data_IF_337387668618
#
_entry.id   IF_337387668618
#
_cell.length_a   1.000
_cell.length_b   1.000
_cell.length_c   1.000
_cell.angle_alpha   90.00
_cell.angle_beta   90.00
_cell.angle_gamma   90.00
#
_symmetry.space_group_name_H-M   'P 1'
#
loop_
_entity.id
_entity.type
_entity.pdbx_description
1 polymer ?
#
# COMPACT_ATOMS: atom_id res chain seq x y z
N UNK A 1 5.22 -12.02 -47.65
CA UNK A 1 5.24 -13.93 -47.07
C UNK A 1 7.01 -14.30 -47.06
N UNK A 2 7.25 -14.84 -46.08
CA UNK A 2 8.60 -15.35 -45.86
C UNK A 2 8.76 -15.54 -47.15
N UNK A 3 10.66 -15.31 -47.96
CA UNK A 3 11.10 -15.46 -48.80
C UNK A 3 11.75 -17.16 -47.93
N UNK A 4 11.29 -18.02 -48.32
CA UNK A 4 12.26 -19.62 -47.52
C UNK A 4 13.83 -19.57 -48.08
N UNK A 5 13.91 -18.72 -48.34
CA UNK A 5 15.41 -18.45 -48.52
C UNK A 5 16.44 -18.96 -47.28
N UNK A 6 16.93 -20.37 -46.57
CA UNK A 6 17.29 -19.87 -45.30
C UNK A 6 18.58 -19.62 -46.05
N UNK A 7 19.32 -18.58 -45.68
CA UNK A 7 21.10 -18.01 -45.79
C UNK A 7 21.06 -17.46 -44.32
N UNK A 8 21.94 -18.33 -43.99
CA UNK A 8 23.28 -17.69 -43.06
C UNK A 8 24.00 -17.01 -43.48
N UNK A 9 24.03 -15.08 -43.06
CA UNK A 9 25.01 -14.33 -43.29
C UNK A 9 25.76 -14.30 -42.38
N UNK A 10 27.16 -13.36 -42.34
CA UNK A 10 27.46 -12.92 -41.79
C UNK A 10 28.16 -11.51 -41.73
N UNK A 11 27.90 -10.61 -40.58
CA UNK A 11 27.76 -9.14 -40.42
C UNK A 11 29.42 -8.87 -40.59
N UNK A 12 29.49 -8.10 -41.66
CA UNK A 12 30.71 -7.71 -42.16
C UNK A 12 31.22 -6.98 -40.91
N UNK A 13 30.69 -6.04 -39.85
CA UNK A 13 31.16 -5.52 -38.99
C UNK A 13 31.66 -5.82 -37.48
N UNK A 14 30.44 -6.70 -37.02
CA UNK A 14 30.07 -7.44 -36.05
C UNK A 14 31.09 -8.71 -35.91
N UNK A 15 31.17 -9.30 -37.10
CA UNK A 15 31.37 -10.83 -37.56
C UNK A 15 30.63 -12.04 -36.83
N UNK A 16 29.07 -11.51 -36.61
CA UNK A 16 28.23 -12.37 -35.97
C UNK A 16 27.39 -13.27 -37.37
N UNK A 17 26.80 -14.12 -37.15
CA UNK A 17 26.16 -14.97 -37.90
C UNK A 17 24.80 -14.66 -37.76
N UNK A 18 23.70 -15.10 -38.56
CA UNK A 18 22.52 -14.31 -38.60
C UNK A 18 21.40 -15.86 -38.06
N UNK A 19 20.82 -15.56 -37.68
CA UNK A 19 19.64 -17.03 -37.53
C UNK A 19 19.11 -17.78 -39.00
N UNK A 20 19.19 -17.07 -40.32
CA UNK A 20 19.41 -17.78 -41.51
C UNK A 20 17.99 -17.47 -42.19
N UNK A 21 16.85 -16.94 -40.87
CA UNK A 21 15.45 -16.43 -41.82
C UNK A 21 16.04 -15.14 -42.22
N UNK A 22 14.92 -14.44 -43.22
CA UNK A 22 15.02 -12.94 -43.29
C UNK A 22 13.40 -12.49 -43.55
N UNK A 23 12.78 -11.57 -42.39
CA UNK A 23 11.17 -11.40 -42.33
C UNK A 23 11.48 -10.08 -43.00
N UNK A 24 10.35 -9.26 -44.12
CA UNK A 24 10.28 -7.91 -44.39
C UNK A 24 11.40 -7.87 -45.55
N UNK A 25 12.05 -8.89 -46.33
CA UNK A 25 12.54 -8.73 -47.42
C UNK A 25 14.78 -7.76 -46.84
N UNK A 26 14.26 -7.21 -45.32
CA UNK A 26 15.43 -6.54 -45.05
C UNK A 26 15.83 -7.01 -43.49
N UNK A 27 14.76 -7.44 -42.84
CA UNK A 27 15.15 -7.77 -41.16
C UNK A 27 15.83 -9.65 -41.23
N UNK A 28 16.77 -9.06 -40.05
CA UNK A 28 17.35 -10.90 -40.57
C UNK A 28 17.49 -10.26 -38.61
N UNK A 29 17.79 -11.37 -37.75
CA UNK A 29 18.05 -11.82 -36.57
C UNK A 29 19.31 -12.17 -36.30
N UNK A 30 20.54 -11.37 -35.45
CA UNK A 30 21.73 -12.07 -34.82
C UNK A 30 21.84 -13.07 -34.24
N UNK A 31 22.62 -14.12 -34.13
CA UNK A 31 22.68 -15.22 -33.06
C UNK A 31 23.52 -14.89 -32.48
N UNK A 32 23.52 -13.74 -31.44
CA UNK A 32 24.34 -13.10 -30.51
C UNK A 32 24.21 -14.29 -29.25
N UNK A 33 24.89 -14.77 -28.24
CA UNK A 33 24.47 -15.02 -26.65
C UNK A 33 24.01 -13.94 -25.99
N UNK A 34 23.07 -14.22 -25.40
CA UNK A 34 22.98 -13.74 -24.26
C UNK A 34 23.74 -12.84 -23.24
N UNK A 35 23.48 -11.17 -23.62
CA UNK A 35 24.45 -10.77 -22.12
C UNK A 35 24.41 -11.53 -20.97
N UNK A 36 26.12 -11.69 -20.55
CA UNK A 36 26.29 -11.96 -19.49
C UNK A 36 25.80 -11.22 -18.01
N UNK A 37 25.90 -9.91 -18.26
CA UNK A 37 25.06 -8.79 -17.17
C UNK A 37 23.20 -9.52 -16.98
N UNK A 38 23.24 -9.69 -18.29
CA UNK A 38 21.33 -9.86 -18.52
C UNK A 38 20.98 -11.50 -17.94
N UNK A 39 21.75 -12.38 -18.16
CA UNK A 39 21.93 -13.23 -16.92
C UNK A 39 21.75 -13.28 -16.03
N UNK A 40 22.85 -12.82 -15.33
CA UNK A 40 23.14 -12.52 -13.96
C UNK A 40 21.92 -12.12 -12.82
N UNK A 41 21.52 -10.68 -13.81
CA UNK A 41 20.08 -10.09 -13.36
C UNK A 41 19.06 -10.62 -13.38
N UNK A 42 18.76 -11.78 -14.51
CA UNK A 42 17.63 -13.08 -14.42
C UNK A 42 17.85 -13.77 -13.56
N UNK A 43 18.98 -14.24 -13.22
CA UNK A 43 19.35 -15.47 -11.79
C UNK A 43 19.15 -14.87 -10.70
N UNK A 44 19.33 -13.50 -10.33
CA UNK A 44 19.53 -12.68 -9.42
C UNK A 44 17.85 -12.46 -8.85
N UNK A 45 17.05 -12.38 -9.49
CA UNK A 45 15.22 -12.34 -9.61
C UNK A 45 14.38 -13.70 -8.90
N UNK A 46 15.26 -14.80 -9.71
CA UNK A 46 14.79 -16.18 -9.51
C UNK A 46 15.57 -16.39 -8.06
N UNK A 47 16.68 -16.30 -7.41
CA UNK A 47 17.18 -16.48 -6.12
C UNK A 47 16.28 -15.63 -5.46
N UNK A 48 15.89 -14.20 -5.54
CA UNK A 48 15.26 -12.99 -4.71
C UNK A 48 13.86 -13.93 -4.14
N UNK A 49 13.28 -14.12 -5.47
CA UNK A 49 11.62 -14.48 -5.50
C UNK A 49 11.45 -16.29 -4.55
N UNK A 50 12.52 -16.98 -5.04
CA UNK A 50 12.85 -18.25 -3.67
C UNK A 50 12.94 -17.46 -2.30
N UNK A 51 14.16 -16.92 -1.98
CA UNK A 51 14.24 -16.12 -0.76
C UNK A 51 12.66 -15.58 -0.53
N UNK A 52 11.71 -14.48 -1.24
CA UNK A 52 10.92 -14.35 -0.95
C UNK A 52 9.64 -15.33 -0.20
N UNK A 53 9.63 -16.00 -0.97
CA UNK A 53 9.09 -17.48 -0.80
C UNK A 53 9.12 -17.89 0.84
N UNK A 54 10.51 -17.83 0.87
CA UNK A 54 10.70 -18.60 2.39
C UNK A 54 10.38 -17.31 3.77
N UNK A 55 10.60 -16.52 3.21
CA UNK A 55 10.21 -15.64 3.95
C UNK A 55 8.31 -15.16 4.23
N UNK A 56 7.68 -15.26 2.83
CA UNK A 56 6.80 -14.39 3.28
C UNK A 56 5.54 -15.30 2.37
N UNK A 57 4.41 -15.02 3.22
CA UNK A 57 2.90 -16.00 2.39
C UNK A 57 3.18 -15.69 0.75
N UNK A 58 3.28 -17.43 -0.01
CA UNK A 58 3.70 -17.43 -1.53
C UNK A 58 2.61 -18.36 -1.97
N UNK A 59 3.02 -19.35 -1.90
CA UNK A 59 2.06 -20.76 -3.06
C UNK A 59 0.92 -21.21 -2.26
N UNK A 60 -0.65 -21.53 -3.28
CA UNK A 60 -1.36 -21.85 -2.40
C UNK A 60 -1.21 -23.54 -2.96
N UNK A 61 -1.10 -24.34 -1.73
CA UNK A 61 -0.60 -25.83 -1.75
C UNK A 61 -1.35 -26.65 -0.77
N UNK A 62 -2.08 -27.53 -1.21
CA UNK A 62 -2.57 -28.57 -0.49
C UNK A 62 -1.72 -29.06 0.84
N UNK A 63 -0.23 -28.85 0.44
CA UNK A 63 0.70 -29.64 1.27
C UNK A 63 0.73 -28.89 2.47
N UNK A 64 0.16 -27.59 2.93
CA UNK A 64 0.52 -26.86 3.79
C UNK A 64 -0.34 -26.91 4.91
N UNK A 65 -0.55 -26.74 6.02
CA UNK A 65 -1.96 -27.02 7.12
C UNK A 65 -2.92 -25.86 6.80
N UNK A 66 -2.57 -24.13 6.59
CA UNK A 66 -2.83 -23.53 6.15
C UNK A 66 -3.81 -23.37 4.53
N UNK A 67 -3.40 -24.34 3.57
CA UNK A 67 -3.77 -24.62 2.06
C UNK A 67 -2.76 -23.58 1.76
N UNK A 68 -1.32 -22.81 2.32
CA UNK A 68 -0.61 -22.01 1.53
C UNK A 68 0.52 -22.03 2.22
N UNK A 69 1.88 -21.82 1.57
CA UNK A 69 3.39 -21.58 2.57
C UNK A 69 3.26 -20.08 3.22
N UNK A 70 3.29 -20.40 4.39
CA UNK A 70 3.38 -19.02 5.12
C UNK A 70 4.42 -18.10 5.21
N UNK A 71 5.62 -18.48 5.18
CA UNK A 71 6.83 -18.10 5.09
C UNK A 71 7.33 -18.44 6.63
N UNK A 72 8.29 -18.07 6.98
CA UNK A 72 9.12 -17.64 8.63
C UNK A 72 9.04 -16.64 9.18
N UNK A 73 8.60 -15.08 7.91
CA UNK A 73 8.26 -13.85 9.11
C UNK A 73 7.29 -13.75 9.85
N UNK A 74 7.26 -13.53 10.83
CA UNK A 74 6.20 -13.11 11.83
C UNK A 74 5.99 -11.75 12.12
N UNK A 75 4.83 -11.72 12.19
CA UNK A 75 4.13 -9.59 13.01
C UNK A 75 3.13 -10.04 14.29
N UNK A 76 3.92 -9.38 14.76
CA UNK A 76 3.41 -9.25 16.49
C UNK A 76 2.49 -8.17 16.69
N UNK A 77 1.09 -7.78 17.19
CA UNK A 77 0.68 -7.09 17.32
C UNK A 77 -0.87 -7.25 18.99
N UNK A 78 -1.61 -6.80 19.27
CA UNK A 78 -2.30 -6.14 19.93
C UNK A 78 -3.87 -7.05 19.36
N UNK A 79 -4.56 -7.98 20.19
CA UNK A 79 -5.95 -8.16 19.60
C UNK A 79 -6.78 -6.85 19.94
N UNK A 80 -8.13 -7.00 19.82
CA UNK A 80 -9.24 -6.31 20.49
C UNK A 80 -9.00 -6.40 22.17
N UNK A 81 -8.92 -7.38 22.81
CA UNK A 81 -8.27 -7.71 24.24
C UNK A 81 -7.59 -7.35 24.79
N UNK A 82 -6.65 -6.78 23.84
CA UNK A 82 -5.42 -6.22 24.64
C UNK A 82 -3.91 -7.22 24.80
N UNK A 83 -4.39 -8.55 24.42
CA UNK A 83 -3.57 -9.45 24.51
C UNK A 83 -2.42 -9.79 23.34
N UNK A 84 -1.26 -9.76 23.33
CA UNK A 84 -0.14 -9.97 22.41
C UNK A 84 -0.45 -11.17 21.64
N UNK A 85 -0.59 -10.80 20.70
CA UNK A 85 -0.59 -12.14 19.24
C UNK A 85 0.40 -12.10 18.90
N UNK A 86 1.02 -13.43 18.12
CA UNK A 86 2.27 -13.32 17.52
C UNK A 86 1.44 -14.35 16.10
N UNK A 87 1.73 -13.59 14.74
CA UNK A 87 1.06 -14.68 13.59
C UNK A 87 2.38 -14.87 12.50
N UNK A 88 1.92 -15.64 11.51
CA UNK A 88 2.71 -15.58 10.23
C UNK A 88 2.71 -13.69 9.42
N UNK A 89 3.39 -13.72 8.84
CA UNK A 89 3.34 -12.74 8.28
C UNK A 89 2.31 -12.36 7.44
N UNK A 90 1.21 -10.96 7.77
CA UNK A 90 0.22 -10.88 6.90
C UNK A 90 -0.10 -9.21 6.86
N UNK A 91 -0.82 -8.47 5.70
CA UNK A 91 -1.05 -7.56 5.99
C UNK A 91 -2.12 -6.94 6.81
N UNK A 92 -2.31 -7.51 7.19
CA UNK A 92 -3.80 -6.94 8.53
C UNK A 92 -2.94 -6.83 10.10
N UNK A 93 -2.18 -7.76 10.18
CA UNK A 93 -1.40 -7.72 11.00
C UNK A 93 -0.51 -6.65 10.79
N UNK A 94 0.49 -6.75 9.88
CA UNK A 94 1.18 -5.76 9.86
C UNK A 94 0.50 -4.24 9.97
N UNK A 95 -0.64 -3.95 9.01
CA UNK A 95 -1.35 -2.83 10.10
C UNK A 95 -1.59 -2.87 11.32
N UNK A 96 -2.34 -3.82 12.38
CA UNK A 96 -2.34 -3.88 13.17
C UNK A 96 -1.22 -3.42 13.80
N UNK A 97 0.08 -3.91 14.15
CA UNK A 97 1.31 -3.22 14.76
C UNK A 97 1.52 -1.85 14.28
N UNK A 98 1.61 -1.39 13.17
CA UNK A 98 1.74 0.15 12.81
C UNK A 98 1.13 1.07 13.29
N UNK A 99 -0.01 0.65 13.01
CA UNK A 99 -1.74 1.32 13.55
C UNK A 99 -1.08 1.69 15.61
N UNK A 100 -0.66 0.49 15.86
CA UNK A 100 -0.05 0.29 17.51
C UNK A 100 1.24 0.94 17.80
N UNK A 101 2.26 0.98 16.73
CA UNK A 101 3.50 1.58 16.95
C UNK A 101 3.82 3.28 16.49
N UNK A 102 3.01 3.27 15.83
CA UNK A 102 3.28 4.76 14.76
C UNK A 102 3.39 5.88 16.22
N UNK A 103 4.73 7.06 16.21
CA UNK A 103 4.90 7.50 17.09
C UNK A 103 3.59 8.86 16.62
N UNK A 104 3.07 9.37 15.87
CA UNK A 104 2.19 10.12 15.60
C UNK A 104 0.64 9.36 15.68
N UNK A 105 -0.03 8.58 15.66
CA UNK A 105 -0.91 7.74 16.42
C UNK A 105 -0.89 7.86 17.66
N UNK A 106 0.22 7.10 18.41
CA UNK A 106 0.62 7.06 19.61
C UNK A 106 0.20 8.72 20.40
N UNK A 107 0.54 10.00 19.60
CA UNK A 107 0.01 10.87 20.40
C UNK A 107 -1.00 11.42 20.44
N UNK A 108 -1.60 11.12 19.02
CA UNK A 108 -3.01 11.19 19.05
C UNK A 108 -3.88 10.67 19.34
N UNK A 109 -3.60 8.94 20.16
CA UNK A 109 -4.59 8.49 20.64
C UNK A 109 -4.73 8.78 22.55
N UNK A 110 -3.67 9.55 22.42
CA UNK A 110 -3.39 10.33 23.63
C UNK A 110 -4.21 11.67 24.14
N UNK A 111 -4.12 12.63 23.14
CA UNK A 111 -4.86 13.13 23.04
C UNK A 111 -6.31 12.93 22.67
N UNK A 112 -6.93 12.74 22.11
CA UNK A 112 -8.08 11.78 21.83
C UNK A 112 -8.93 11.14 22.75
N UNK A 113 -8.07 10.13 23.67
CA UNK A 113 -8.21 9.62 24.99
C UNK A 113 -8.37 10.96 26.13
N UNK A 114 -7.33 12.06 26.27
CA UNK A 114 -7.56 13.21 27.15
C UNK A 114 -8.89 13.46 27.04
N UNK A 115 -9.10 14.21 25.42
CA UNK A 115 -10.42 15.05 25.44
C UNK A 115 -11.68 13.44 25.69
N UNK A 116 -11.61 12.95 25.20
CA UNK A 116 -12.94 11.61 25.18
C UNK A 116 -13.72 11.75 27.24
N UNK A 117 -12.14 12.00 28.06
CA UNK A 117 -12.80 11.62 29.53
C UNK A 117 -12.98 12.86 30.05
N UNK A 118 -12.66 13.49 29.38
CA UNK A 118 -13.81 15.33 30.02
C UNK A 118 -15.24 15.61 29.07
N UNK A 119 -15.81 16.15 30.23
CA UNK A 119 -17.10 17.42 29.29
C UNK A 119 -16.66 18.02 28.44
N UNK A 120 -17.10 17.99 27.18
CA UNK A 120 -17.09 18.99 26.38
C UNK A 120 -16.92 20.66 27.13
N UNK A 121 -17.60 21.18 27.57
CA UNK A 121 -17.76 22.54 28.47
C UNK A 121 -16.00 22.85 29.30
N UNK A 122 -15.43 21.61 29.53
CA UNK A 122 -14.10 21.78 29.92
C UNK A 122 -13.12 21.85 29.00
N UNK A 123 -13.25 21.12 28.01
CA UNK A 123 -12.04 20.64 26.57
C UNK A 123 -12.00 22.10 26.14
N UNK A 124 -12.97 22.91 25.90
CA UNK A 124 -13.17 24.14 25.68
C UNK A 124 -12.36 25.11 26.57
N UNK A 125 -12.33 25.13 27.66
CA UNK A 125 -11.91 26.17 28.42
C UNK A 125 -10.23 26.09 28.52
N UNK A 126 -9.96 24.19 27.63
CA UNK A 126 -8.55 24.16 27.91
C UNK A 126 -8.10 24.83 26.64
N UNK A 127 -7.05 25.39 26.33
CA UNK A 127 -6.60 26.01 25.21
C UNK A 127 -5.63 25.27 24.50
N UNK A 128 -5.27 24.20 24.93
CA UNK A 128 -4.07 23.00 24.30
C UNK A 128 -4.90 22.16 23.80
N UNK A 129 -6.25 21.87 24.20
CA UNK A 129 -7.13 20.79 24.33
C UNK A 129 -8.74 21.08 23.32
N UNK A 130 -8.87 22.31 23.23
CA UNK A 130 -9.38 23.09 22.51
C UNK A 130 -8.62 23.21 20.68
N UNK A 131 -7.35 23.89 20.97
CA UNK A 131 -6.70 23.77 19.71
C UNK A 131 -6.29 22.45 19.17
N UNK A 132 -6.25 21.14 19.78
CA UNK A 132 -6.14 19.90 19.02
C UNK A 132 -7.76 19.78 18.51
N UNK A 133 -8.61 19.63 19.38
CA UNK A 133 -9.62 19.11 19.05
C UNK A 133 -10.40 19.98 17.71
N UNK A 134 -10.11 21.52 17.13
CA UNK A 134 -10.12 22.50 16.37
C UNK A 134 -9.16 21.67 15.13
N UNK A 135 -7.89 21.56 15.25
CA UNK A 135 -7.22 20.86 14.63
C UNK A 135 -7.84 19.52 13.82
N UNK A 136 -8.10 19.09 14.36
CA UNK A 136 -8.43 16.89 14.54
C UNK A 136 -9.91 17.03 13.87
N UNK A 137 -10.93 17.61 14.29
CA UNK A 137 -12.17 18.19 14.13
C UNK A 137 -12.45 18.44 12.40
N UNK A 138 -11.58 19.33 12.42
CA UNK A 138 -11.17 20.04 10.79
C UNK A 138 -11.18 18.36 9.89
N UNK A 139 -10.35 18.06 10.01
CA UNK A 139 -10.27 16.57 8.94
C UNK A 139 -11.57 15.55 8.99
N UNK A 140 -11.88 15.38 10.64
CA UNK A 140 -12.91 14.83 10.45
C UNK A 140 -14.24 15.59 9.63
N UNK A 141 -14.26 16.42 10.18
CA UNK A 141 -15.73 17.38 9.40
C UNK A 141 -15.57 17.53 7.62
N UNK A 142 -14.15 17.21 7.33
CA UNK A 142 -13.71 17.15 5.70
C UNK A 142 -14.51 15.71 5.75
N UNK A 143 -13.78 15.05 6.49
CA UNK A 143 -14.07 13.53 5.79
C UNK A 143 -15.22 12.88 5.74
N UNK A 144 -15.72 13.18 6.82
CA UNK A 144 -17.70 12.66 7.34
C UNK A 144 -18.96 14.01 6.85
N UNK A 145 -18.78 15.02 7.39
CA UNK A 145 -19.70 16.51 7.48
C UNK A 145 -19.71 16.62 6.31
N UNK A 146 -18.70 17.58 5.73
CA UNK A 146 -18.33 18.77 4.71
C UNK A 146 -19.46 18.30 3.27
N UNK A 147 -19.65 16.55 3.07
CA UNK A 147 -20.40 16.14 2.04
C UNK A 147 -22.02 16.82 2.15
N UNK A 148 -22.70 16.93 3.50
CA UNK A 148 -23.73 17.59 3.69
C UNK A 148 -23.70 18.85 3.88
N UNK A 149 -22.96 19.25 4.61
CA UNK A 149 -22.77 20.69 5.76
C UNK A 149 -21.77 21.77 4.70
N UNK A 150 -21.68 21.40 4.19
CA UNK A 150 -20.22 22.29 2.85
C UNK A 150 -19.15 21.98 3.75
N UNK A 151 -18.04 22.66 3.35
CA UNK A 151 -16.65 22.75 3.61
C UNK A 151 -16.74 24.08 4.73
N UNK A 152 -17.33 24.63 4.77
CA UNK A 152 -17.06 25.69 5.99
C UNK A 152 -18.14 25.31 7.13
N UNK A 153 -19.14 24.49 6.81
CA UNK A 153 -20.37 24.51 8.16
C UNK A 153 -21.84 25.16 7.86
N UNK A 154 -22.02 25.84 6.58
CA UNK A 154 -23.36 26.56 5.99
C UNK A 154 -23.94 26.18 5.40
N UNK A 155 -24.17 24.78 4.98
CA UNK A 155 -25.03 23.75 4.86
C UNK A 155 -25.88 24.03 3.57
N UNK A 156 -27.24 23.54 2.92
CA UNK A 156 -27.88 23.88 1.95
C UNK A 156 -28.70 23.87 2.37
N UNK A 157 -29.34 25.61 1.81
CA UNK A 157 -30.67 26.02 1.78
C UNK A 157 -31.98 24.67 1.77
N UNK A 158 -32.41 24.88 3.14
CA UNK A 158 -33.31 23.34 3.03
C UNK A 158 -33.41 21.78 2.68
N UNK A 159 -31.94 21.80 3.35
CA UNK A 159 -31.60 20.23 3.00
C UNK A 159 -30.76 20.01 4.07
N UNK A 160 -30.01 21.23 4.40
CA UNK A 160 -28.61 20.54 5.45
C UNK A 160 -28.52 21.83 6.41
N UNK A 161 -28.78 21.84 7.37
CA UNK A 161 -28.68 23.04 8.27
C UNK A 161 -27.07 23.46 8.57
N UNK A 162 -27.66 24.72 8.64
CA UNK A 162 -26.24 25.50 9.02
C UNK A 162 -25.15 25.20 9.93
N UNK A 163 -24.34 25.27 10.65
CA UNK A 163 -23.59 24.92 12.02
C UNK A 163 -22.81 25.69 12.28
N UNK A 164 -23.24 27.09 11.71
CA UNK A 164 -21.57 27.63 12.02
C UNK A 164 -23.01 29.04 12.63
N UNK A 165 -23.79 29.26 12.53
CA UNK A 165 -24.62 30.35 13.14
C UNK A 165 -25.24 29.80 14.52
N UNK A 166 -26.27 30.48 14.88
CA UNK A 166 -26.45 30.93 16.28
C UNK A 166 -27.96 30.09 16.50
N UNK A 167 -28.45 29.31 15.34
CA UNK A 167 -29.71 28.61 15.66
C UNK A 167 -29.77 27.48 15.76
N UNK A 168 -29.39 26.90 16.78
CA UNK A 168 -29.45 26.00 16.52
C UNK A 168 -30.81 24.95 17.13
N UNK A 169 -31.05 23.52 15.80
CA UNK A 169 -32.28 22.65 16.31
C UNK A 169 -32.73 21.86 17.55
N UNK A 170 -31.86 21.64 18.09
CA UNK A 170 -31.43 20.22 18.60
C UNK A 170 -30.70 20.79 20.02
N UNK A 171 -30.09 22.09 20.40
CA UNK A 171 -29.27 22.17 21.09
C UNK A 171 -27.88 22.67 20.83
#
# INVERSE_FOLDING_TARGET
>A
MSDNKHQVTKDPITGVETTGHVWDDTLQEFNNPLPAWWLWAFYGTIIFSIVYWILYPSWPTGLAEKGYLTGVSSVEFKNDKGETVTTHWNTRALLAQEMQNDPNELKRKKMVKAVAAMPLADVVKDPGKSAFVLAYGKGIFGDYCAACHQSGGQGVRGSFPNLVDDAWLWG
#
